data_IF_241720001754
#
_entry.id   IF_241720001754
#
_cell.length_a   1.000
_cell.length_b   1.000
_cell.length_c   1.000
_cell.angle_alpha   90.00
_cell.angle_beta   90.00
_cell.angle_gamma   90.00
#
_symmetry.space_group_name_H-M   'P 1'
#
loop_
_entity.id
_entity.type
_entity.pdbx_description
1 polymer ?
#
# COMPACT_ATOMS: atom_id res chain seq x y z
N UNK A 1 -23.84 -8.61 31.30
CA UNK A 1 -23.77 -7.36 30.59
C UNK A 1 -22.12 -7.63 29.86
N UNK A 2 -21.78 -8.48 29.44
CA UNK A 2 -20.49 -8.56 29.38
C UNK A 2 -19.45 -8.70 27.74
N UNK A 3 -20.78 -8.33 27.05
CA UNK A 3 -20.22 -8.67 25.71
C UNK A 3 -19.84 -7.15 24.69
N UNK A 4 -20.42 -6.27 25.15
CA UNK A 4 -19.95 -4.97 24.59
C UNK A 4 -18.64 -4.39 24.66
N UNK A 5 -18.02 -4.52 26.52
CA UNK A 5 -16.81 -4.42 26.63
C UNK A 5 -15.93 -5.17 25.95
N UNK A 6 -16.02 -6.09 25.43
CA UNK A 6 -15.10 -7.40 24.38
C UNK A 6 -15.16 -6.86 23.18
N UNK A 7 -15.93 -5.98 22.71
CA UNK A 7 -16.25 -5.62 21.54
C UNK A 7 -15.49 -3.97 20.72
N UNK A 8 -15.62 -3.39 22.00
CA UNK A 8 -14.79 -2.17 22.32
C UNK A 8 -13.46 -1.96 22.04
N UNK A 9 -13.20 -2.75 23.15
CA UNK A 9 -11.30 -2.75 22.90
C UNK A 9 -10.94 -3.72 21.45
N UNK A 10 -11.12 -4.82 21.10
CA UNK A 10 -11.46 -5.36 19.69
C UNK A 10 -11.53 -4.08 18.46
N UNK A 11 -11.97 -3.02 18.49
CA UNK A 11 -11.99 -2.06 17.65
C UNK A 11 -10.68 -0.92 18.28
N UNK A 12 -10.52 -0.71 19.42
CA UNK A 12 -9.71 0.03 19.90
C UNK A 12 -7.81 -0.55 19.43
N UNK A 13 -7.83 -2.33 19.36
CA UNK A 13 -6.98 -2.60 19.51
C UNK A 13 -6.31 -2.68 17.78
N UNK A 14 -7.91 -2.73 16.59
CA UNK A 14 -8.27 -2.39 15.17
C UNK A 14 -7.25 -0.95 15.07
N UNK A 15 -8.07 0.20 15.34
CA UNK A 15 -7.44 1.15 15.54
C UNK A 15 -6.29 1.51 15.38
N UNK A 16 -5.80 0.72 16.52
CA UNK A 16 -3.86 1.19 17.07
C UNK A 16 -3.33 0.55 15.75
N UNK A 17 -3.79 -1.12 15.64
CA UNK A 17 -3.26 -1.52 14.27
C UNK A 17 -2.78 -0.73 12.79
N UNK A 18 -4.40 -0.24 12.65
CA UNK A 18 -4.14 0.42 11.55
C UNK A 18 -3.12 1.88 11.99
N UNK A 19 -3.18 2.72 12.87
CA UNK A 19 -2.58 3.70 13.17
C UNK A 19 -1.40 3.27 12.23
N UNK A 20 -0.51 2.06 13.41
CA UNK A 20 0.83 1.35 13.01
C UNK A 20 1.47 1.35 11.37
N UNK A 21 0.34 0.55 10.53
CA UNK A 21 0.12 0.13 9.55
C UNK A 21 0.41 1.88 9.08
N UNK A 22 -0.47 2.94 8.76
CA UNK A 22 -0.37 3.61 7.90
C UNK A 22 1.14 4.58 8.31
N UNK A 23 1.73 4.97 9.65
CA UNK A 23 2.87 4.87 9.90
C UNK A 23 3.98 4.20 9.30
N UNK A 24 4.07 3.00 9.34
CA UNK A 24 5.11 2.27 8.58
C UNK A 24 4.82 2.60 7.27
N UNK A 25 3.73 2.78 6.77
CA UNK A 25 4.17 3.30 4.79
C UNK A 25 3.85 4.42 4.64
N UNK A 26 4.03 5.51 5.68
CA UNK A 26 4.62 6.63 5.56
C UNK A 26 6.06 6.67 5.47
N UNK A 27 6.56 6.01 6.60
CA UNK A 27 7.93 5.52 6.78
C UNK A 27 8.45 5.27 5.49
N UNK A 28 8.03 4.16 4.72
CA UNK A 28 8.46 3.66 3.54
C UNK A 28 8.38 4.75 2.72
N UNK A 29 7.29 4.91 2.19
CA UNK A 29 7.66 6.19 1.47
C UNK A 29 8.77 7.33 1.46
N UNK A 30 8.31 8.00 2.56
CA UNK A 30 9.45 8.96 2.78
C UNK A 30 11.22 8.81 3.09
N UNK A 31 11.23 7.74 2.80
CA UNK A 31 12.66 7.32 3.44
C UNK A 31 13.20 7.50 1.69
N UNK A 32 12.58 7.96 0.66
CA UNK A 32 12.69 7.60 -0.56
C UNK A 32 13.48 8.99 -0.91
N UNK A 33 14.67 8.88 -1.58
CA UNK A 33 15.91 10.00 -2.09
C UNK A 33 14.65 10.95 -3.23
N UNK A 34 14.35 10.21 -4.19
CA UNK A 34 13.23 11.24 -5.04
C UNK A 34 11.85 10.79 -5.21
N UNK A 35 10.63 11.58 -4.22
CA UNK A 35 10.03 11.48 -4.34
C UNK A 35 8.85 12.11 -6.08
N UNK A 36 7.89 11.45 -6.50
CA UNK A 36 7.13 11.96 -7.89
C UNK A 36 5.68 12.29 -6.89
N UNK A 37 4.97 12.70 -8.15
CA UNK A 37 3.98 13.68 -7.65
C UNK A 37 2.67 12.49 -7.24
N UNK A 38 3.25 11.07 -7.77
CA UNK A 38 2.35 9.71 -6.70
C UNK A 38 2.47 9.89 -5.68
N UNK A 39 3.74 9.48 -5.23
CA UNK A 39 4.03 9.29 -4.26
C UNK A 39 3.67 10.71 -3.12
N UNK A 40 4.09 11.83 -3.69
CA UNK A 40 3.23 12.88 -2.74
C UNK A 40 1.52 12.80 -2.32
N UNK A 41 1.20 12.77 -3.52
CA UNK A 41 -0.64 12.67 -3.53
C UNK A 41 -0.89 11.38 -2.76
N UNK A 42 0.22 10.44 -2.67
CA UNK A 42 -0.10 8.91 -2.01
C UNK A 42 -0.01 9.42 -0.16
N UNK A 43 1.14 10.62 0.06
CA UNK A 43 1.29 10.57 1.44
C UNK A 43 0.48 11.65 1.72
N UNK A 44 -0.38 12.53 0.81
CA UNK A 44 -1.19 13.16 1.77
C UNK A 44 -2.23 12.72 2.15
N UNK A 45 -2.92 11.25 1.37
CA UNK A 45 -3.84 10.45 1.82
C UNK A 45 -3.73 9.73 3.16
N UNK A 46 -2.41 9.29 2.91
CA UNK A 46 -2.06 8.79 4.23
C UNK A 46 -2.17 9.64 5.46
N UNK A 47 -1.26 10.92 5.17
CA UNK A 47 -1.37 11.74 6.39
C UNK A 47 -3.13 12.15 6.76
N UNK A 48 -3.92 11.87 5.57
CA UNK A 48 -5.29 13.01 6.14
C UNK A 48 -6.31 11.34 6.60
N UNK A 49 -5.58 10.11 6.41
CA UNK A 49 -6.51 9.09 6.58
C UNK A 49 -6.02 9.04 7.96
N UNK A 50 -4.29 9.11 8.89
CA UNK A 50 -3.79 9.09 10.11
C UNK A 50 -4.72 9.96 10.95
N UNK A 51 -4.62 11.27 10.31
CA UNK A 51 -5.52 12.27 10.97
C UNK A 51 -6.70 11.87 11.45
N UNK A 52 -7.43 11.40 10.45
CA UNK A 52 -8.91 10.73 10.90
C UNK A 52 -9.00 9.46 11.75
N UNK A 53 -8.12 8.65 11.63
CA UNK A 53 -8.44 7.76 12.62
C UNK A 53 -7.47 8.43 14.33
N UNK A 54 -6.61 8.60 14.54
CA UNK A 54 -6.36 9.68 15.88
C UNK A 54 -7.30 10.90 16.36
N UNK A 55 -8.40 11.43 15.34
CA UNK A 55 -9.25 12.67 15.88
C UNK A 55 -10.81 11.71 16.32
N UNK A 56 -10.85 9.99 15.81
CA UNK A 56 -11.92 9.77 16.06
C UNK A 56 -13.11 9.91 15.01
N UNK A 57 -12.39 10.27 13.72
CA UNK A 57 -13.43 10.49 12.62
C UNK A 57 -14.23 9.44 12.14
N UNK A 58 -13.23 8.64 12.21
CA UNK A 58 -13.75 6.89 11.30
C UNK A 58 -14.35 6.49 12.81
N UNK A 59 -16.11 6.33 12.73
CA UNK A 59 -16.47 5.58 13.76
C UNK A 59 -15.65 3.61 14.02
N UNK A 60 -16.06 3.09 14.96
CA UNK A 60 -16.00 1.63 15.01
C UNK A 60 -16.31 0.90 14.03
N UNK A 61 -17.36 1.33 13.79
CA UNK A 61 -18.14 0.69 12.53
C UNK A 61 -17.72 0.54 11.48
N UNK A 62 -17.51 1.56 10.90
CA UNK A 62 -16.50 1.78 9.22
C UNK A 62 -15.41 1.34 9.84
N UNK A 63 -14.58 1.40 10.86
CA UNK A 63 -12.77 1.25 11.08
C UNK A 63 -12.22 -0.15 10.11
N UNK A 64 -13.41 -0.95 10.05
CA UNK A 64 -12.67 -2.56 9.46
C UNK A 64 -12.43 -2.20 7.67
N UNK A 65 -13.92 -1.49 7.59
CA UNK A 65 -14.22 -1.34 6.00
C UNK A 65 -12.88 -0.13 5.52
N UNK A 66 -12.61 0.74 6.31
CA UNK A 66 -11.42 1.68 6.03
C UNK A 66 -10.29 1.20 5.87
N UNK A 67 -9.79 -0.01 6.73
CA UNK A 67 -8.75 -0.70 6.72
C UNK A 67 -8.64 -1.41 5.55
N UNK A 68 -9.54 -1.98 5.35
CA UNK A 68 -9.36 -2.73 4.03
C UNK A 68 -9.69 -2.03 2.52
N UNK A 69 -10.05 -0.92 2.70
CA UNK A 69 -9.73 0.00 1.61
C UNK A 69 -8.61 0.68 1.60
N UNK A 70 -7.78 0.57 2.77
CA UNK A 70 -6.32 1.03 2.61
C UNK A 70 -5.34 0.00 2.25
N UNK A 71 -5.93 -1.17 2.68
CA UNK A 71 -4.73 -2.63 2.21
C UNK A 71 -4.77 -2.46 0.43
N UNK A 72 -6.35 -2.50 0.05
CA UNK A 72 -6.22 -2.56 -1.59
C UNK A 72 -5.65 -1.20 -2.34
N UNK A 73 -5.56 0.17 -1.71
CA UNK A 73 -4.67 1.21 -2.16
C UNK A 73 -3.27 0.89 -2.03
N UNK A 74 -2.83 0.17 -0.59
CA UNK A 74 -1.77 -0.27 -0.38
C UNK A 74 -0.98 -1.31 -1.85
N UNK A 75 -1.68 -1.95 -1.52
CA UNK A 75 -1.77 -3.02 -2.87
C UNK A 75 -1.73 -2.44 -4.23
N UNK A 76 -2.29 -1.44 -4.55
CA UNK A 76 -2.52 -1.13 -5.97
C UNK A 76 -1.29 0.20 -6.17
N UNK A 77 -1.04 0.30 -4.96
CA UNK A 77 0.62 1.76 -5.56
C UNK A 77 1.50 0.72 -5.75
N UNK A 78 1.60 -0.57 -4.64
CA UNK A 78 3.00 -1.17 -4.68
C UNK A 78 3.07 -1.78 -5.71
N UNK A 79 1.95 -2.50 -6.20
CA UNK A 79 1.75 -3.15 -8.15
C UNK A 79 2.35 -2.14 -8.98
N UNK A 80 2.12 -1.00 -9.04
CA UNK A 80 2.29 0.70 -10.26
C UNK A 80 3.70 0.15 -10.18
N UNK A 81 4.67 0.54 -9.02
CA UNK A 81 5.79 0.50 -8.60
C UNK A 81 6.59 -0.61 -8.85
N UNK A 82 5.81 -2.20 -8.98
CA UNK A 82 6.95 -3.16 -9.86
C UNK A 82 6.04 -3.82 -11.05
N UNK A 83 4.96 -3.15 -11.46
CA UNK A 83 4.61 -3.46 -13.21
C UNK A 83 5.75 -2.78 -13.83
N UNK A 84 6.31 -1.79 -13.87
CA UNK A 84 7.46 -1.46 -14.66
C UNK A 84 8.51 -2.46 -14.99
N UNK A 85 8.88 -2.52 -14.06
CA UNK A 85 9.90 -3.93 -14.07
C UNK A 85 9.48 -5.21 -14.41
N UNK A 86 8.85 -5.57 -14.51
CA UNK A 86 8.00 -6.23 -14.81
C UNK A 86 7.75 -6.55 -16.05
N UNK A 87 7.23 -5.26 -16.91
CA UNK A 87 7.57 -4.89 -18.28
C UNK A 87 8.93 -5.01 -18.94
N UNK A 88 9.86 -4.45 -18.42
CA UNK A 88 10.99 -4.34 -18.68
C UNK A 88 12.05 -5.53 -18.63
N UNK A 89 11.64 -6.35 -18.01
CA UNK A 89 12.09 -7.87 -17.66
C UNK A 89 11.54 -8.78 -18.70
N UNK A 90 10.77 -8.80 -19.12
CA UNK A 90 9.67 -9.37 -20.38
C UNK A 90 10.42 -8.65 -21.94
N UNK A 91 10.68 -7.48 -21.82
CA UNK A 91 11.05 -7.03 -23.29
C UNK A 91 12.89 -7.94 -23.19
N UNK A 92 13.42 -8.00 -21.99
CA UNK A 92 14.84 -8.23 -22.32
C UNK A 92 14.36 -9.69 -22.55
N UNK A 93 13.81 -10.69 -21.65
CA UNK A 93 13.92 -12.11 -22.14
C UNK A 93 13.74 -12.47 -23.57
N UNK A 94 12.79 -11.56 -24.32
CA UNK A 94 12.47 -11.87 -25.56
C UNK A 94 13.40 -11.15 -26.39
N UNK A 95 14.22 -10.23 -25.96
CA UNK A 95 15.84 -9.95 -26.79
C UNK A 95 16.41 -10.88 -26.75
N UNK A 96 16.77 -11.43 -25.75
CA UNK A 96 17.55 -12.62 -25.04
C UNK A 96 17.01 -13.77 -26.40
N UNK A 97 16.12 -14.35 -26.48
CA UNK A 97 15.29 -15.56 -27.11
C UNK A 97 15.41 -15.11 -28.53
N UNK A 98 15.03 -14.26 -29.06
CA UNK A 98 15.82 -13.60 -30.16
C UNK A 98 17.38 -13.93 -30.71
N UNK A 99 18.15 -13.69 -29.77
CA UNK A 99 19.39 -13.92 -29.67
C UNK A 99 19.70 -14.89 -30.48
N UNK A 100 19.16 -15.59 -29.66
CA UNK A 100 19.68 -17.01 -29.42
C UNK A 100 19.51 -17.65 -30.79
N UNK A 101 17.69 -17.75 -30.99
CA UNK A 101 17.10 -18.42 -32.03
C UNK A 101 17.82 -17.83 -33.82
N UNK A 102 18.10 -16.56 -33.48
CA UNK A 102 19.06 -15.93 -34.85
C UNK A 102 20.75 -16.86 -34.83
N UNK A 103 21.53 -16.91 -33.85
CA UNK A 103 22.61 -17.46 -33.24
C UNK A 103 22.65 -19.03 -34.02
N UNK A 104 21.51 -19.29 -33.87
CA UNK A 104 21.38 -21.24 -33.95
C UNK A 104 20.96 -21.12 -35.25
N UNK A 105 20.38 -20.01 -36.35
CA UNK A 105 20.30 -19.97 -37.62
C UNK A 105 20.95 -19.49 -38.20
N UNK A 106 22.18 -19.30 -37.71
CA UNK A 106 23.60 -18.71 -38.77
C UNK A 106 24.55 -19.61 -38.66
#
# INVERSE_FOLDING_TARGET
MKKNQNIDINFAILRNRFINDIDSEIKKVEKRRKKNKSDQKYLTMLSNLRNQLYHNIIKSEDLRINYLAFLKIKKEYNIKKVSKYILLAGVLFIIVVISIILSALL
#
